data_IF_146723339221
#
_entry.id   IF_146723339221
#
_cell.length_a   1.000
_cell.length_b   1.000
_cell.length_c   1.000
_cell.angle_alpha   90.00
_cell.angle_beta   90.00
_cell.angle_gamma   90.00
#
_symmetry.space_group_name_H-M   'P 1'
#
loop_
_entity.id
_entity.type
_entity.pdbx_description
1 polymer ?
#
# COMPACT_ATOMS: atom_id res chain seq x y z
N UNK A 1 7.01 -20.99 -3.60
CA UNK A 1 7.55 -20.01 -2.59
C UNK A 1 6.87 -19.83 -2.13
N UNK A 2 6.78 -19.51 -0.83
CA UNK A 2 6.17 -18.93 0.43
C UNK A 2 6.59 -17.51 0.64
N UNK A 3 5.39 -16.27 1.14
CA UNK A 3 5.50 -15.05 1.35
C UNK A 3 5.97 -15.21 3.04
N UNK A 4 6.71 -14.42 3.26
CA UNK A 4 6.74 -14.34 4.58
C UNK A 4 5.69 -13.97 5.75
N UNK A 5 5.28 -14.35 7.05
CA UNK A 5 4.29 -13.96 7.47
C UNK A 5 4.66 -12.38 8.35
N UNK A 6 4.02 -11.19 7.89
CA UNK A 6 4.49 -10.11 8.22
C UNK A 6 3.64 -10.22 9.64
N UNK A 7 3.81 -9.14 10.66
CA UNK A 7 3.49 -9.01 12.01
C UNK A 7 2.14 -8.08 11.86
N UNK A 8 0.74 -9.18 12.15
CA UNK A 8 -0.36 -7.85 12.48
C UNK A 8 -0.50 -7.17 13.57
N UNK A 9 -0.36 -6.23 13.57
CA UNK A 9 -0.71 -5.25 15.00
C UNK A 9 -2.06 -4.96 15.61
N UNK A 10 -2.67 -5.89 16.40
CA UNK A 10 -3.97 -5.23 16.73
C UNK A 10 -4.01 -3.77 17.44
N UNK A 11 -3.07 -3.29 18.11
CA UNK A 11 -3.36 -1.78 19.15
C UNK A 11 -3.23 -1.21 17.83
N UNK A 12 -2.98 -1.28 16.89
CA UNK A 12 -3.11 -0.17 15.57
C UNK A 12 -5.04 -0.19 14.69
N UNK A 13 -5.49 -1.26 15.41
CA UNK A 13 -6.65 -1.88 15.15
C UNK A 13 -7.85 -0.55 14.88
N UNK A 14 -7.59 0.41 15.85
CA UNK A 14 -8.50 1.59 16.71
C UNK A 14 -8.05 2.70 15.39
N UNK A 15 -7.17 2.71 15.53
CA UNK A 15 -6.32 4.00 14.43
C UNK A 15 -6.52 4.05 13.20
N UNK A 16 -6.62 2.31 12.64
CA UNK A 16 -6.40 2.06 11.06
C UNK A 16 -8.05 1.94 11.16
N UNK A 17 -9.19 2.13 11.39
CA UNK A 17 -10.64 1.62 11.62
C UNK A 17 -10.64 3.70 11.19
N UNK A 18 -10.25 4.36 12.23
CA UNK A 18 -10.40 5.94 12.08
C UNK A 18 -9.77 6.43 10.62
N UNK A 19 -8.73 5.94 10.09
CA UNK A 19 -7.85 6.26 8.56
C UNK A 19 -8.51 6.12 7.71
N UNK A 20 -9.60 4.58 7.72
CA UNK A 20 -10.43 4.42 6.85
C UNK A 20 -11.81 5.44 6.56
N UNK A 21 -12.08 6.36 7.65
CA UNK A 21 -12.83 7.17 7.56
C UNK A 21 -12.55 8.84 7.00
N UNK A 22 -11.45 8.68 6.75
CA UNK A 22 -10.52 9.80 6.43
C UNK A 22 -9.59 9.79 5.72
N UNK A 23 -10.07 8.77 4.37
CA UNK A 23 -9.68 8.27 2.98
C UNK A 23 -9.26 9.63 2.35
N UNK A 24 -8.42 10.11 1.64
CA UNK A 24 -7.72 11.14 0.81
C UNK A 24 -8.68 10.40 -0.53
N UNK A 25 -9.68 11.80 -1.59
CA UNK A 25 -9.78 11.50 -2.97
C UNK A 25 -9.32 10.22 -3.73
N UNK A 26 -8.10 10.62 -3.75
CA UNK A 26 -6.73 9.37 -4.73
C UNK A 26 -6.97 8.00 -3.91
N UNK A 27 -6.97 8.25 -2.69
CA UNK A 27 -7.21 6.58 -1.38
C UNK A 27 -8.63 6.19 -1.89
N UNK A 28 -9.91 6.75 -1.56
CA UNK A 28 -10.87 6.13 -2.12
C UNK A 28 -10.80 6.20 -3.76
N UNK A 29 -10.26 6.81 -4.38
CA UNK A 29 -10.27 6.39 -5.99
C UNK A 29 -9.96 5.20 -6.62
N UNK A 30 -8.13 4.61 -5.21
CA UNK A 30 -7.91 3.54 -5.56
C UNK A 30 -8.48 2.57 -4.80
N UNK A 31 -9.15 2.90 -4.08
CA UNK A 31 -9.63 1.66 -3.07
C UNK A 31 -11.07 1.09 -3.91
N UNK A 32 -11.59 1.93 -4.83
CA UNK A 32 -12.81 1.23 -5.82
C UNK A 32 -12.51 0.26 -6.52
N UNK A 33 -11.09 0.45 -6.87
CA UNK A 33 -10.42 -0.62 -8.12
C UNK A 33 -9.46 -1.89 -7.42
N UNK A 34 -9.11 -1.83 -5.99
CA UNK A 34 -8.77 -2.57 -5.36
C UNK A 34 -9.23 -3.45 -4.79
N UNK A 35 -10.71 -2.92 -3.76
CA UNK A 35 -11.55 -4.18 -3.22
C UNK A 35 -12.23 -5.25 -3.99
N UNK A 36 -12.72 -6.05 -3.25
CA UNK A 36 -13.36 -6.90 -3.89
C UNK A 36 -12.70 -8.44 -5.08
N UNK A 37 -11.44 -7.92 -4.89
CA UNK A 37 -10.72 -9.18 -5.61
C UNK A 37 -10.25 -8.85 -6.87
N UNK A 38 -10.85 -7.44 -6.99
CA UNK A 38 -11.07 -7.25 -8.72
C UNK A 38 -9.70 -6.51 -9.40
N UNK A 39 -8.52 -6.68 -8.91
CA UNK A 39 -7.12 -6.42 -9.13
C UNK A 39 -6.51 -7.94 -9.50
N UNK A 40 -7.12 -8.79 -10.62
CA UNK A 40 -6.26 -9.51 -11.29
C UNK A 40 -6.20 -11.08 -10.32
N UNK A 41 -7.50 -10.59 -8.99
CA UNK A 41 -8.13 -11.74 -8.26
C UNK A 41 -7.49 -11.60 -6.78
N UNK A 42 -6.68 -10.51 -6.87
CA UNK A 42 -5.57 -10.71 -5.58
C UNK A 42 -6.82 -9.71 -4.65
N UNK A 43 -6.32 -10.31 -3.24
CA UNK A 43 -7.09 -9.55 -2.14
C UNK A 43 -6.52 -8.60 -1.55
N UNK A 44 -6.66 -7.29 -1.32
CA UNK A 44 -6.22 -5.86 -0.91
C UNK A 44 -7.16 -5.10 0.49
N UNK A 45 -6.03 -5.53 1.41
CA UNK A 45 -6.79 -4.79 2.80
C UNK A 45 -6.63 -3.45 2.71
N UNK A 46 -7.40 -2.11 3.36
CA UNK A 46 -6.67 -0.85 3.32
C UNK A 46 -6.74 -0.44 4.86
N UNK A 47 -5.80 0.42 4.80
CA UNK A 47 -5.52 0.82 6.15
C UNK A 47 -4.77 -0.51 6.92
N UNK A 48 -4.14 -0.79 6.75
CA UNK A 48 -3.42 -2.00 7.34
C UNK A 48 -2.50 -1.78 7.93
N UNK A 49 -2.68 -2.02 9.53
CA UNK A 49 -1.37 -2.27 10.54
C UNK A 49 -0.19 -3.07 10.09
N UNK A 50 0.93 -2.97 9.85
CA UNK A 50 1.72 -3.99 9.74
C UNK A 50 3.04 -3.70 10.76
N UNK A 51 3.17 -4.27 12.20
CA UNK A 51 3.93 -3.98 12.88
C UNK A 51 3.69 -2.82 13.70
N UNK A 52 4.34 -1.89 13.85
CA UNK A 52 4.06 -0.59 14.36
C UNK A 52 3.43 0.64 13.52
N UNK A 53 3.24 0.19 12.06
CA UNK A 53 2.91 1.43 11.09
C UNK A 53 1.62 0.59 10.53
N UNK A 54 1.03 1.71 9.79
CA UNK A 54 -0.26 1.29 9.30
C UNK A 54 0.24 1.76 7.45
N UNK A 55 -0.02 1.03 6.10
CA UNK A 55 0.41 1.20 5.26
C UNK A 55 -1.30 1.43 4.69
N UNK A 56 -1.11 1.91 3.35
CA UNK A 56 -2.67 2.56 2.93
C UNK A 56 -3.55 1.56 2.05
N UNK A 57 -2.74 0.65 1.75
CA UNK A 57 -3.19 -0.71 1.19
C UNK A 57 -2.10 -1.81 0.91
N UNK A 58 -2.54 -2.89 1.43
CA UNK A 58 -1.63 -4.09 1.42
C UNK A 58 -2.42 -4.99 1.04
N UNK A 59 -1.59 -6.03 -0.19
CA UNK A 59 -2.12 -7.26 -0.44
C UNK A 59 -1.07 -8.57 0.63
N UNK A 60 -1.68 -9.16 0.76
CA UNK A 60 -0.60 -10.12 1.79
C UNK A 60 -0.34 -11.50 1.20
N UNK A 61 -1.30 -11.39 -0.17
CA UNK A 61 -0.31 -12.76 -0.60
C UNK A 61 0.67 -11.85 -1.66
N UNK A 62 1.20 -11.46 -2.40
CA UNK A 62 1.89 -10.49 -3.10
C UNK A 62 2.93 -9.71 -1.63
N UNK A 63 3.00 -9.60 -0.93
CA UNK A 63 3.61 -8.96 0.51
C UNK A 63 3.89 -7.31 -0.08
N UNK A 64 3.04 -6.87 -0.73
CA UNK A 64 2.74 -5.47 -1.44
C UNK A 64 2.05 -4.74 -0.81
N UNK A 65 2.62 -3.27 -0.34
CA UNK A 65 1.89 -2.44 0.08
C UNK A 65 1.78 -1.17 -1.00
N UNK A 66 1.09 -0.99 -1.12
CA UNK A 66 0.55 0.62 -2.20
C UNK A 66 0.28 1.54 -1.13
N UNK A 67 1.34 2.59 -1.46
CA UNK A 67 1.28 3.95 -0.65
C UNK A 67 0.73 5.22 -1.96
N UNK A 68 -0.38 5.90 -1.22
CA UNK A 68 -0.51 6.85 -1.80
C UNK A 68 -0.06 8.40 -1.46
N UNK A 69 0.83 9.24 -2.06
CA UNK A 69 1.71 9.74 -1.56
C UNK A 69 1.26 11.37 -1.56
N UNK A 70 0.32 12.29 -0.57
CA UNK A 70 -0.49 13.01 -0.62
C UNK A 70 0.60 14.56 -0.55
N UNK A 71 1.53 15.02 0.15
CA UNK A 71 2.13 15.78 -0.06
C UNK A 71 3.80 16.17 -0.49
N UNK A 72 4.11 17.33 -1.25
CA UNK A 72 5.29 17.71 -1.68
C UNK A 72 5.82 18.49 -0.69
N UNK A 73 4.97 18.70 0.67
CA UNK A 73 5.57 19.41 1.54
C UNK A 73 6.10 18.90 2.79
N UNK A 74 6.33 18.01 3.04
CA UNK A 74 6.93 17.17 4.03
C UNK A 74 8.30 17.68 4.45
N UNK A 75 8.38 17.87 5.74
CA UNK A 75 9.81 18.64 6.52
C UNK A 75 10.42 17.52 5.73
N UNK A 76 11.82 17.78 6.20
CA UNK A 76 13.26 16.74 5.85
C UNK A 76 13.05 16.02 7.60
N UNK A 77 12.82 16.24 8.45
CA UNK A 77 12.23 15.54 9.22
C UNK A 77 10.94 14.48 9.33
N UNK A 78 10.20 14.82 8.74
CA UNK A 78 9.14 13.58 7.99
C UNK A 78 9.61 13.22 7.00
N UNK A 79 10.27 12.97 6.30
CA UNK A 79 11.13 12.22 5.18
C UNK A 79 11.92 11.61 5.72
N UNK A 80 12.31 11.93 6.77
CA UNK A 80 13.37 10.86 7.34
C UNK A 80 12.79 10.05 8.63
N UNK A 81 11.70 10.48 8.92
CA UNK A 81 10.74 8.70 9.69
C UNK A 81 10.08 8.58 8.57
N UNK A 82 9.94 8.52 7.43
CA UNK A 82 9.18 7.86 6.46
C UNK A 82 10.26 6.61 5.85
N UNK A 83 10.96 7.48 5.56
CA UNK A 83 12.74 6.71 5.61
C UNK A 83 13.00 5.45 6.02
N UNK A 84 13.00 5.34 7.59
CA UNK A 84 12.89 4.37 8.35
C UNK A 84 11.73 3.67 8.82
N UNK A 85 10.76 4.15 8.39
CA UNK A 85 9.91 3.16 8.40
C UNK A 85 9.53 2.47 7.35
N UNK A 86 9.89 3.04 5.87
CA UNK A 86 9.59 2.23 4.80
C UNK A 86 11.10 0.96 4.90
N UNK A 87 12.09 1.03 5.39
CA UNK A 87 12.85 0.44 5.74
C UNK A 87 12.80 -0.43 6.56
N UNK A 88 12.06 -0.53 7.77
CA UNK A 88 11.75 -1.40 8.96
C UNK A 88 10.79 -2.48 7.89
N UNK A 89 9.78 -1.54 7.44
CA UNK A 89 8.66 -2.45 6.49
C UNK A 89 9.55 -3.22 5.73
N UNK A 90 10.69 -2.97 5.03
CA UNK A 90 11.42 -3.73 3.77
C UNK A 90 11.87 -4.89 4.23
N UNK A 91 12.58 -4.27 5.58
CA UNK A 91 13.25 -5.78 6.00
C UNK A 91 12.38 -6.91 6.62
N UNK A 92 11.07 -6.41 6.88
CA UNK A 92 10.31 -7.66 7.05
C UNK A 92 9.58 -8.46 6.01
N UNK A 93 10.25 -7.97 5.12
CA UNK A 93 9.93 -8.91 3.59
C UNK A 93 8.39 -7.36 2.30
N UNK A 94 8.21 -6.60 3.10
CA UNK A 94 7.14 -5.95 2.37
C UNK A 94 7.75 -4.87 1.43
N UNK A 95 6.89 -5.11 0.23
CA UNK A 95 7.51 -4.52 -1.20
C UNK A 95 6.45 -2.94 -1.38
N UNK A 96 7.02 -1.98 -1.87
CA UNK A 96 6.45 -0.79 -1.79
C UNK A 96 6.14 -0.65 -3.24
N UNK A 97 4.95 0.02 -3.79
CA UNK A 97 4.51 0.89 -4.73
C UNK A 97 3.93 2.30 -4.35
N UNK A 98 4.37 3.29 -4.83
CA UNK A 98 4.08 4.19 -4.49
C UNK A 98 3.55 5.49 -5.49
N UNK A 99 2.57 6.22 -5.36
CA UNK A 99 2.13 6.83 -6.31
C UNK A 99 1.52 7.96 -5.76
N UNK A 100 1.54 9.15 -6.42
CA UNK A 100 0.65 10.67 -6.37
C UNK A 100 -0.44 10.56 -6.13
N UNK A 101 -0.91 11.37 -4.94
CA UNK A 101 -2.55 11.81 -4.80
C UNK A 101 -2.65 12.25 -6.16
N UNK A 102 -2.58 13.14 -6.79
CA UNK A 102 -2.89 13.74 -8.39
C UNK A 102 -3.00 12.60 -9.22
N UNK A 103 -2.23 11.24 -9.67
CA UNK A 103 -1.93 10.33 -10.07
C UNK A 103 -3.49 9.66 -9.91
N UNK A 104 -3.86 9.36 -8.83
CA UNK A 104 -4.60 8.42 -8.28
C UNK A 104 -6.30 9.19 -8.28
N UNK A 105 -6.18 10.67 -8.31
CA UNK A 105 -7.13 11.28 -8.86
C UNK A 105 -7.73 11.32 -10.37
N UNK A 106 -6.56 11.78 -11.04
CA UNK A 106 -7.23 12.36 -11.99
C UNK A 106 -6.20 11.16 -13.20
N UNK A 107 -5.20 9.98 -12.92
CA UNK A 107 -5.05 9.53 -13.88
C UNK A 107 -4.80 7.98 -13.91
N UNK A 108 -5.79 7.66 -12.93
CA UNK A 108 -5.73 5.96 -12.66
C UNK A 108 -5.79 5.29 -13.29
N UNK A 109 -6.17 5.09 -15.06
CA UNK A 109 -5.87 3.87 -15.76
C UNK A 109 -4.51 3.88 -15.96
N UNK A 110 -3.43 4.88 -15.80
CA UNK A 110 -1.94 4.53 -15.85
C UNK A 110 -1.56 4.11 -14.57
N UNK A 111 -2.06 4.39 -13.07
CA UNK A 111 -1.50 4.01 -12.08
C UNK A 111 -2.11 2.51 -12.04
N UNK A 112 -3.25 1.86 -12.38
CA UNK A 112 -3.71 1.11 -12.63
C UNK A 112 -2.75 -0.11 -13.62
N UNK A 113 -2.69 0.49 -14.68
CA UNK A 113 -1.46 -0.36 -16.10
C UNK A 113 -0.41 -0.22 -15.23
N UNK A 114 0.51 0.41 -14.20
CA UNK A 114 1.71 -0.01 -13.48
C UNK A 114 1.29 -0.78 -12.73
N UNK A 115 0.52 -1.01 -11.73
CA UNK A 115 -0.03 -1.97 -10.92
C UNK A 115 0.01 -3.16 -11.35
N UNK A 116 -0.84 -3.23 -12.64
CA UNK A 116 -1.09 -4.89 -13.41
C UNK A 116 -0.26 -5.11 -13.78
N UNK A 117 1.46 -4.22 -14.50
CA UNK A 117 2.43 -4.83 -15.09
C UNK A 117 3.35 -5.29 -13.45
N UNK A 118 3.25 -4.89 -12.04
CA UNK A 118 4.06 -5.00 -10.98
C UNK A 118 3.67 -6.87 -10.96
N UNK A 119 2.66 -6.89 -11.08
CA UNK A 119 1.73 -8.14 -10.38
C UNK A 119 2.09 -9.27 -11.30
N UNK A 120 2.17 -8.82 -12.80
CA UNK A 120 2.31 -9.67 -13.64
C UNK A 120 4.05 -9.84 -13.94
N UNK A 121 4.67 -9.31 -13.84
CA UNK A 121 6.19 -9.46 -13.60
C UNK A 121 6.14 -10.54 -12.72
N UNK A 122 5.95 -9.67 -11.55
CA UNK A 122 6.21 -10.78 -9.78
C UNK A 122 5.70 -12.07 -9.43
N UNK A 123 4.50 -12.32 -10.76
CA UNK A 123 3.60 -13.41 -10.79
C UNK A 123 4.16 -14.48 -11.94
N UNK A 124 5.15 -13.87 -12.81
CA UNK A 124 6.35 -14.76 -13.75
C UNK A 124 7.47 -14.58 -13.27
N UNK A 125 7.86 -14.03 -12.43
CA UNK A 125 9.51 -14.19 -11.72
C UNK A 125 9.37 -15.62 -10.43
N UNK A 126 7.84 -15.99 -10.11
CA UNK A 126 7.87 -17.05 -9.14
C UNK A 126 7.24 -18.28 -9.71
N UNK A 127 8.35 -19.15 -9.98
CA UNK A 127 7.53 -20.77 -10.32
C UNK A 127 6.42 -21.12 -9.76
#
# INVERSE_FOLDING_TARGET
>A
MRYPIIPYNPILKERARRLRKRMTPGERHMWQHLKGKQMMGYDFDRQRPIDHFIVDFYCKALTLAIEIDGSSHDSPEAQARDAVRQKKLEALGVRFLRFREGAAQHDIDRVLTELRAWITAETRARP
#
